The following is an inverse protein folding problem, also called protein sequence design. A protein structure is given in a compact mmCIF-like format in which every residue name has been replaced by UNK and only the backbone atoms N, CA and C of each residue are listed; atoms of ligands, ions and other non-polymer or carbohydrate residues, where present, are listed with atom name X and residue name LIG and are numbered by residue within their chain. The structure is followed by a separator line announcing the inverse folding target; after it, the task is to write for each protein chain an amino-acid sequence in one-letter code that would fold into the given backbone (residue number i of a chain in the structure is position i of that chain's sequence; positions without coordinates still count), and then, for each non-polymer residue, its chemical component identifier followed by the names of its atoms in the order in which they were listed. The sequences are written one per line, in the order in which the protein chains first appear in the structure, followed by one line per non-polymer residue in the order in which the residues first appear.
data_IF_814693467132
#
_entry.id   IF_814693467132
#
_cell.length_a   1.000
_cell.length_b   1.000
_cell.length_c   1.000
_cell.angle_alpha   90.00
_cell.angle_beta   90.00
_cell.angle_gamma   90.00
#
_symmetry.space_group_name_H-M   'P 1'
#
loop_
_entity.id
_entity.type
_entity.pdbx_description
1 polymer ?
#
# COMPACT_ATOMS: atom_id res chain seq x y z
N UNK A 1 -22.42 23.07 19.22
CA UNK A 1 -21.77 22.03 18.69
C UNK A 1 -20.91 22.24 17.53
N UNK A 2 -21.67 22.93 16.35
CA UNK A 2 -20.97 22.45 15.43
C UNK A 2 -19.68 23.36 14.87
N UNK A 3 -19.84 25.06 15.49
CA UNK A 3 -18.94 26.04 15.44
C UNK A 3 -17.74 25.49 15.80
N UNK A 4 -17.93 24.50 17.70
CA UNK A 4 -16.41 23.71 18.33
C UNK A 4 -16.06 22.95 17.30
N UNK A 5 -16.39 22.00 16.32
CA UNK A 5 -16.56 21.15 15.69
C UNK A 5 -15.38 21.63 14.54
N UNK A 6 -16.07 22.85 13.83
CA UNK A 6 -15.29 23.46 12.38
C UNK A 6 -13.84 24.02 13.36
N UNK A 7 -14.19 24.50 14.48
CA UNK A 7 -12.75 24.94 15.21
C UNK A 7 -11.59 24.25 15.81
N UNK A 8 -12.07 22.85 15.53
CA UNK A 8 -10.99 21.54 16.10
C UNK A 8 -10.36 21.38 14.52
N UNK A 9 -11.42 21.29 13.66
CA UNK A 9 -11.22 20.56 11.87
C UNK A 9 -9.82 21.55 11.65
N UNK A 10 -10.27 23.03 11.64
CA UNK A 10 -9.28 24.16 11.56
C UNK A 10 -7.71 24.02 12.20
N UNK A 11 -8.23 24.02 13.40
CA UNK A 11 -7.25 23.75 14.38
C UNK A 11 -6.04 22.52 14.22
N UNK A 12 -6.69 21.47 13.46
CA UNK A 12 -5.72 20.47 12.91
C UNK A 12 -6.00 19.66 11.43
N UNK A 13 -6.09 21.07 10.75
CA UNK A 13 -6.21 21.09 9.30
C UNK A 13 -4.89 20.18 8.69
N UNK A 14 -3.72 20.25 9.42
CA UNK A 14 -2.61 18.85 8.81
C UNK A 14 -2.80 17.76 9.03
N UNK A 15 -3.81 17.10 9.61
CA UNK A 15 -4.09 15.74 10.02
C UNK A 15 -5.14 15.76 8.82
N UNK A 16 -5.94 16.48 8.20
CA UNK A 16 -6.55 16.15 7.00
C UNK A 16 -6.06 16.27 5.75
N UNK A 17 -6.32 15.51 5.35
CA UNK A 17 -5.57 15.19 3.82
C UNK A 17 -7.11 15.46 2.36
N UNK A 18 -6.94 16.27 1.29
CA UNK A 18 -7.59 16.34 0.53
C UNK A 18 -6.71 15.66 -1.03
N UNK A 19 -8.12 15.29 -1.90
CA UNK A 19 -7.40 14.57 -2.90
C UNK A 19 -6.20 14.73 -3.90
N UNK A 20 -5.99 16.23 -3.58
CA UNK A 20 -4.95 16.98 -4.36
C UNK A 20 -3.61 17.24 -3.71
N UNK A 21 -3.62 16.78 -2.59
CA UNK A 21 -2.52 16.75 -1.87
C UNK A 21 -1.13 15.75 -1.73
N UNK A 22 0.17 16.47 -1.15
CA UNK A 22 0.90 15.00 -1.48
C UNK A 22 0.80 13.90 -0.20
N UNK A 23 1.16 12.70 -0.24
CA UNK A 23 0.77 11.85 -0.01
C UNK A 23 1.57 11.97 1.51
N UNK A 24 0.89 12.16 2.98
CA UNK A 24 1.81 11.07 3.78
C UNK A 24 3.19 11.01 3.89
N UNK A 25 3.97 11.08 4.74
CA UNK A 25 5.22 10.00 5.03
C UNK A 25 5.03 9.58 6.31
N UNK A 26 5.37 8.34 6.75
CA UNK A 26 6.07 7.89 7.51
C UNK A 26 7.62 7.36 7.48
N UNK A 27 7.80 7.81 8.33
CA UNK A 27 9.91 7.30 8.68
C UNK A 27 9.90 6.37 10.03
N UNK A 28 11.20 5.99 9.35
CA UNK A 28 11.39 4.66 10.60
C UNK A 28 10.74 3.24 10.77
N UNK A 29 9.71 3.28 9.37
CA UNK A 29 8.74 2.00 9.69
C UNK A 29 8.97 2.20 7.92
N UNK A 30 10.25 1.55 7.62
CA UNK A 30 10.42 1.35 6.27
C UNK A 30 9.92 0.02 6.23
N UNK A 31 9.14 -0.99 5.12
CA UNK A 31 8.81 -1.99 4.79
C UNK A 31 9.92 -3.04 3.99
N UNK A 32 10.27 -4.01 4.38
CA UNK A 32 11.12 -4.88 4.09
C UNK A 32 10.03 -6.70 3.34
N UNK A 33 11.02 -6.75 3.03
CA UNK A 33 9.89 -8.34 2.26
C UNK A 33 11.43 -9.25 2.47
N UNK A 34 11.03 -10.59 3.45
CA UNK A 34 12.14 -11.39 3.52
C UNK A 34 11.34 -12.72 2.60
N UNK A 35 12.16 -13.00 1.70
CA UNK A 35 11.86 -14.53 0.72
C UNK A 35 11.86 -15.62 1.69
N UNK A 36 11.59 -16.97 1.65
CA UNK A 36 12.29 -17.88 1.75
C UNK A 36 12.67 -18.67 0.81
N UNK A 37 12.98 -17.90 -0.58
CA UNK A 37 14.03 -18.35 -1.87
C UNK A 37 15.23 -17.48 -1.76
N UNK A 38 15.96 -18.13 -2.29
CA UNK A 38 17.37 -17.35 -2.91
C UNK A 38 17.73 -17.43 -4.32
N UNK A 39 18.50 -16.81 -4.47
CA UNK A 39 18.82 -16.21 -5.70
C UNK A 39 19.51 -17.50 -6.55
N UNK A 40 19.51 -17.94 -7.60
CA UNK A 40 18.77 -16.71 -8.59
C UNK A 40 17.11 -17.23 -7.77
N UNK A 41 16.39 -16.33 -8.40
CA UNK A 41 15.04 -16.62 -7.88
C UNK A 41 13.84 -17.49 -8.87
N UNK A 42 12.94 -18.24 -8.28
CA UNK A 42 12.28 -19.17 -9.33
C UNK A 42 11.77 -18.49 -10.16
N UNK A 43 11.39 -19.00 -11.48
CA UNK A 43 10.71 -18.42 -12.70
C UNK A 43 9.35 -17.82 -12.56
N UNK A 44 8.84 -18.44 -11.15
CA UNK A 44 7.57 -17.63 -10.69
C UNK A 44 7.44 -16.17 -9.89
N UNK A 45 8.51 -15.61 -9.83
CA UNK A 45 9.01 -14.61 -9.68
C UNK A 45 9.10 -13.65 -10.92
N UNK A 46 9.25 -13.92 -11.76
CA UNK A 46 9.78 -13.54 -13.03
C UNK A 46 8.87 -14.03 -14.25
N UNK A 47 7.81 -13.07 -14.01
CA UNK A 47 6.03 -12.74 -14.87
C UNK A 47 6.12 -12.21 -15.80
N UNK A 48 5.71 -12.29 -17.03
CA UNK A 48 5.49 -11.02 -18.12
C UNK A 48 4.43 -10.52 -17.91
N UNK A 49 4.05 -9.11 -18.71
CA UNK A 49 3.08 -8.69 -18.52
C UNK A 49 1.99 -9.02 -18.81
N UNK A 50 0.06 -8.91 -18.41
CA UNK A 50 -0.33 -9.50 -19.19
C UNK A 50 -1.24 -8.83 -20.29
N UNK A 51 -1.67 -9.53 -21.55
CA UNK A 51 -2.30 -9.15 -22.55
C UNK A 51 -3.31 -8.06 -22.17
N UNK A 52 -3.35 -7.02 -22.66
CA UNK A 52 -4.67 -6.13 -22.09
C UNK A 52 -5.46 -5.25 -23.18
N UNK A 53 -6.70 -4.97 -22.98
CA UNK A 53 -7.42 -4.27 -24.04
C UNK A 53 -6.91 -2.94 -24.35
N UNK A 54 -7.09 -2.28 -25.36
CA UNK A 54 -6.80 -0.75 -25.32
C UNK A 54 -7.58 -0.13 -24.64
N UNK A 55 -8.81 -0.33 -24.09
CA UNK A 55 -9.46 0.19 -22.43
C UNK A 55 -8.25 0.15 -21.48
N UNK A 56 -7.83 -0.86 -21.61
CA UNK A 56 -7.44 -1.14 -20.01
C UNK A 56 -5.56 -0.94 -20.37
N UNK A 57 -5.33 -0.62 -21.58
CA UNK A 57 -3.70 -0.07 -21.33
C UNK A 57 -3.96 1.51 -21.15
N UNK A 58 -5.23 2.13 -21.76
CA UNK A 58 -5.42 3.47 -21.49
C UNK A 58 -5.31 3.97 -20.31
N UNK A 59 -6.23 3.04 -19.31
CA UNK A 59 -5.98 3.24 -17.57
C UNK A 59 -5.18 2.34 -17.18
N UNK A 60 -4.22 2.04 -17.44
CA UNK A 60 -3.13 1.59 -17.02
C UNK A 60 -2.10 2.33 -17.10
N UNK A 61 -1.80 3.71 -18.18
CA UNK A 61 -1.10 4.39 -18.21
C UNK A 61 -1.71 6.04 -17.48
N UNK A 62 -2.40 5.63 -17.20
CA UNK A 62 -3.21 7.22 -16.26
C UNK A 62 -2.90 6.60 -14.83
N UNK A 63 -3.32 5.29 -14.28
CA UNK A 63 -3.07 5.04 -13.32
C UNK A 63 -1.33 4.78 -13.00
N UNK A 64 -0.38 4.51 -13.57
CA UNK A 64 0.88 4.94 -13.58
C UNK A 64 1.38 6.16 -13.28
N UNK A 65 1.14 6.89 -14.29
CA UNK A 65 1.08 8.47 -14.18
C UNK A 65 0.82 8.87 -12.96
N UNK A 66 -0.35 8.89 -12.14
CA UNK A 66 -1.00 9.23 -10.98
C UNK A 66 0.38 9.05 -10.10
N UNK A 67 0.89 7.51 -9.94
CA UNK A 67 1.23 6.87 -9.03
C UNK A 67 2.74 7.43 -9.25
N UNK A 68 3.21 7.88 -10.23
CA UNK A 68 4.42 8.49 -10.47
C UNK A 68 4.63 10.02 -9.85
N UNK A 69 2.86 10.72 -10.58
CA UNK A 69 2.92 11.65 -9.70
C UNK A 69 3.17 12.18 -8.34
N UNK A 70 2.64 11.17 -7.93
CA UNK A 70 2.13 10.93 -6.40
C UNK A 70 3.56 10.50 -5.56
N UNK A 71 4.99 10.10 -6.22
CA UNK A 71 6.19 9.47 -5.84
C UNK A 71 5.91 8.28 -5.41
N UNK A 72 5.14 7.36 -5.78
CA UNK A 72 4.92 5.89 -5.72
C UNK A 72 5.14 4.93 -5.99
N UNK A 73 5.16 5.28 -7.57
CA UNK A 73 5.97 4.59 -8.51
C UNK A 73 7.85 5.42 -9.05
N UNK A 74 8.07 4.72 -9.75
CA UNK A 74 9.40 5.44 -10.44
C UNK A 74 9.46 4.44 -11.60
N UNK A 75 9.98 4.56 -12.77
CA UNK A 75 10.29 3.63 -13.87
C UNK A 75 11.71 3.14 -13.75
N UNK A 76 12.12 2.10 -14.29
CA UNK A 76 12.92 1.26 -13.91
C UNK A 76 13.83 1.19 -14.90
N UNK A 77 15.23 1.89 -15.03
CA UNK A 77 16.53 2.44 -15.97
C UNK A 77 16.93 1.07 -16.33
N UNK A 78 17.18 1.42 -17.58
CA UNK A 78 17.85 0.72 -18.87
C UNK A 78 18.94 -0.10 -18.43
N UNK A 79 20.17 0.43 -17.61
CA UNK A 79 21.26 -0.21 -16.79
C UNK A 79 20.90 -1.10 -15.51
N UNK A 80 19.15 -1.10 -14.86
CA UNK A 80 18.93 -1.70 -14.06
C UNK A 80 18.56 -3.12 -13.93
N UNK A 81 19.43 -4.06 -13.59
CA UNK A 81 18.78 -5.38 -13.42
C UNK A 81 17.76 -6.01 -12.96
N UNK A 82 17.02 -6.35 -13.64
CA UNK A 82 15.11 -7.16 -13.17
C UNK A 82 15.64 -8.27 -12.79
N UNK A 83 15.36 -8.63 -11.65
CA UNK A 83 15.20 -10.43 -11.11
C UNK A 83 13.67 -10.72 -11.38
N UNK A 84 12.66 -10.02 -10.59
CA UNK A 84 11.59 -10.30 -10.36
C UNK A 84 10.43 -8.89 -10.76
N UNK A 85 9.57 -9.21 -11.26
CA UNK A 85 8.23 -8.91 -12.42
C UNK A 85 7.12 -9.33 -11.88
N UNK A 86 6.09 -8.45 -11.65
CA UNK A 86 5.02 -9.16 -10.98
C UNK A 86 3.80 -8.41 -12.07
N UNK A 87 3.08 -8.86 -12.60
CA UNK A 87 1.98 -8.54 -13.93
C UNK A 87 0.96 -7.46 -13.64
N UNK A 88 0.55 -6.92 -13.75
CA UNK A 88 -0.68 -5.84 -13.46
C UNK A 88 -1.79 -5.84 -14.27
N UNK A 89 -2.95 -6.12 -14.08
CA UNK A 89 -4.42 -6.12 -14.36
C UNK A 89 -5.34 -4.91 -13.80
N UNK A 90 -6.25 -4.52 -15.05
CA UNK A 90 -7.28 -3.49 -14.48
C UNK A 90 -8.74 -3.82 -14.52
N UNK A 91 -8.85 -3.94 -13.05
CA UNK A 91 -10.51 -4.28 -12.35
C UNK A 91 -11.30 -3.13 -12.44
N UNK A 92 -12.39 -3.34 -13.26
CA UNK A 92 -13.43 -2.49 -13.15
C UNK A 92 -14.86 -2.22 -12.00
N UNK A 93 -15.26 -1.25 -11.58
CA UNK A 93 -16.17 -1.33 -10.45
C UNK A 93 -16.80 -0.05 -10.46
N UNK A 94 -18.11 0.24 -11.16
CA UNK A 94 -19.03 0.91 -11.40
C UNK A 94 -18.66 2.28 -11.95
N UNK A 95 -17.90 1.60 -12.96
CA UNK A 95 -17.33 2.49 -14.08
C UNK A 95 -15.98 3.10 -13.99
N UNK A 96 -15.62 2.72 -12.49
CA UNK A 96 -13.89 3.17 -12.28
C UNK A 96 -13.20 2.23 -12.51
N UNK A 97 -11.77 2.63 -13.59
CA UNK A 97 -11.10 1.11 -13.26
C UNK A 97 -10.33 1.59 -11.61
N UNK A 98 -9.55 0.49 -11.00
CA UNK A 98 -8.54 -0.06 -10.54
C UNK A 98 -7.18 -0.92 -10.95
N UNK A 99 -5.88 -0.53 -10.95
CA UNK A 99 -4.53 -0.68 -11.10
C UNK A 99 -4.60 -1.95 -10.00
N UNK A 100 -4.34 -3.34 -10.37
CA UNK A 100 -4.66 -4.75 -9.08
C UNK A 100 -2.69 -5.30 -9.69
N UNK A 101 -1.96 -4.99 -8.96
CA UNK A 101 -0.95 -6.22 -8.81
C UNK A 101 -0.86 -7.40 -8.40
N UNK A 102 -0.42 -8.06 -9.22
CA UNK A 102 -0.65 -9.37 -9.29
C UNK A 102 0.40 -10.31 -7.78
N UNK A 103 0.42 -9.80 -6.89
CA UNK A 103 1.35 -10.35 -5.76
C UNK A 103 1.30 -11.47 -5.50
N UNK A 104 0.27 -12.47 -6.14
CA UNK A 104 0.35 -14.01 -5.71
C UNK A 104 1.81 -14.82 -5.61
N UNK A 105 2.15 -14.48 -6.48
CA UNK A 105 3.77 -15.41 -6.75
C UNK A 105 4.90 -14.79 -5.70
N UNK A 106 5.05 -13.52 -5.18
CA UNK A 106 5.86 -12.99 -4.63
C UNK A 106 5.25 -13.45 -2.96
N UNK A 107 4.36 -13.22 -2.55
CA UNK A 107 3.27 -13.80 -1.78
C UNK A 107 3.52 -15.16 -1.18
N UNK A 108 3.59 -16.31 -2.24
CA UNK A 108 4.17 -17.85 -2.11
C UNK A 108 4.90 -17.61 -1.13
N UNK A 109 6.16 -16.99 -1.51
CA UNK A 109 7.73 -16.69 -1.22
C UNK A 109 8.07 -16.12 -0.07
N UNK A 110 7.05 -15.04 0.21
CA UNK A 110 7.66 -14.12 0.97
C UNK A 110 7.08 -15.08 2.57
N UNK A 111 7.82 -14.83 3.29
CA UNK A 111 8.06 -15.10 4.87
C UNK A 111 6.98 -14.77 5.38
N UNK A 112 5.85 -14.77 5.90
CA UNK A 112 4.50 -14.58 6.80
C UNK A 112 4.94 -13.80 8.06
N UNK A 113 4.80 -12.37 8.48
CA UNK A 113 4.54 -12.11 9.50
C UNK A 113 3.57 -12.12 10.23
N UNK A 114 3.72 -12.81 11.83
CA UNK A 114 2.65 -13.24 12.30
C UNK A 114 1.87 -12.52 13.28
N UNK A 115 3.04 -10.81 13.11
CA UNK A 115 1.90 -9.64 14.25
C UNK A 115 0.69 -9.91 14.41
N UNK A 116 0.07 -9.77 16.24
CA UNK A 116 -1.25 -9.93 15.84
C UNK A 116 -2.13 -8.64 15.01
N UNK A 117 -3.33 -9.15 14.46
CA UNK A 117 -4.63 -7.99 14.23
C UNK A 117 -5.16 -8.13 15.09
N UNK A 118 -5.93 -6.98 15.67
CA UNK A 118 -7.00 -7.39 16.59
C UNK A 118 -8.19 -7.88 16.05
N UNK A 119 -9.18 -8.33 17.00
CA UNK A 119 -10.00 -9.48 15.99
C UNK A 119 -11.22 -8.38 15.94
N UNK A 120 -12.10 -8.48 15.63
CA UNK A 120 -13.46 -7.58 15.22
C UNK A 120 -14.12 -7.42 16.16
N UNK A 121 -14.79 -8.57 16.72
CA UNK A 121 -14.90 -9.04 17.91
C UNK A 121 -14.49 -8.43 19.08
N UNK A 122 -13.23 -8.24 19.17
CA UNK A 122 -12.48 -7.34 20.18
C UNK A 122 -13.29 -6.06 20.08
N UNK A 123 -12.48 -5.25 19.32
CA UNK A 123 -12.61 -4.14 18.66
C UNK A 123 -14.08 -3.41 19.05
N UNK A 124 -15.47 -4.82 18.53
CA UNK A 124 -16.57 -4.27 18.72
C UNK A 124 -16.92 -4.47 20.44
N UNK A 125 -16.70 -5.48 20.90
CA UNK A 125 -17.02 -5.17 22.68
C UNK A 125 -16.09 -3.92 22.98
N UNK A 126 -15.15 -3.56 22.99
CA UNK A 126 -14.78 -2.23 22.81
C UNK A 126 -15.57 -1.09 23.04
N UNK A 127 -15.73 -1.13 21.65
CA UNK A 127 -16.62 0.34 21.37
C UNK A 127 -17.82 -0.13 21.91
N UNK A 128 -18.65 -0.93 22.21
CA UNK A 128 -20.00 -1.32 22.71
C UNK A 128 -20.21 -0.52 23.91
N UNK A 129 -19.31 0.09 24.76
CA UNK A 129 -19.06 0.71 25.99
C UNK A 129 -19.22 2.48 25.75
N UNK A 130 -19.23 2.82 24.80
CA UNK A 130 -18.56 3.99 23.61
C UNK A 130 -20.10 5.10 24.09
N UNK A 131 -19.75 6.13 24.51
CA UNK A 131 -21.20 6.73 24.06
C UNK A 131 -21.51 7.70 22.78
N UNK A 132 -20.24 8.01 22.62
CA UNK A 132 -19.74 8.31 20.76
C UNK A 132 -18.75 7.68 20.12
N UNK A 133 -18.86 7.55 18.89
CA UNK A 133 -17.93 6.57 18.05
C UNK A 133 -17.63 7.68 17.48
N UNK A 134 -16.26 7.80 16.41
CA UNK A 134 -15.24 8.62 15.96
C UNK A 134 -14.71 7.58 14.66
N UNK A 135 -14.90 7.81 13.39
CA UNK A 135 -14.13 6.82 12.42
C UNK A 135 -13.61 7.98 11.53
N UNK A 136 -12.27 7.51 11.69
CA UNK A 136 -11.59 8.15 10.63
C UNK A 136 -10.85 7.06 9.48
N UNK A 137 -10.40 7.73 8.13
CA UNK A 137 -9.57 6.93 7.30
C UNK A 137 -8.65 7.20 6.51
N UNK A 138 -7.71 6.53 6.91
CA UNK A 138 -5.98 7.12 6.49
C UNK A 138 -6.02 7.23 4.85
N UNK A 139 -6.17 8.20 4.44
CA UNK A 139 -6.03 8.68 2.83
C UNK A 139 -5.03 7.99 2.36
N UNK A 140 -5.44 6.83 1.29
CA UNK A 140 -3.96 6.20 1.07
C UNK A 140 -2.96 5.27 1.70
N UNK A 141 -3.34 5.20 3.33
CA UNK A 141 -2.38 4.64 3.90
C UNK A 141 -1.27 3.92 4.10
N UNK A 142 -1.53 2.85 3.10
CA UNK A 142 -0.43 1.90 2.44
C UNK A 142 0.60 2.71 1.98
N UNK A 143 0.18 3.73 0.88
CA UNK A 143 1.09 4.50 0.24
C UNK A 143 1.95 5.74 0.97
N UNK A 144 1.75 5.99 2.74
CA UNK A 144 2.16 6.11 3.32
C UNK A 144 3.11 5.98 3.78
N UNK A 145 3.95 4.37 3.83
CA UNK A 145 4.83 3.98 4.09
C UNK A 145 6.03 3.42 3.00
N UNK A 146 7.33 4.04 3.06
CA UNK A 146 8.36 3.90 2.49
C UNK A 146 8.60 2.16 2.27
N UNK A 147 9.67 2.03 1.51
CA UNK A 147 9.90 0.62 0.97
C UNK A 147 11.31 0.44 1.50
N UNK A 148 11.88 -0.33 1.85
CA UNK A 148 13.32 -0.52 1.69
C UNK A 148 13.83 -1.08 0.38
N UNK A 149 15.15 -0.57 -0.05
CA UNK A 149 15.32 -0.47 -1.40
C UNK A 149 15.95 -2.58 -2.19
N UNK A 150 15.70 -3.43 -1.07
CA UNK A 150 15.21 -4.34 -1.01
C UNK A 150 14.21 -4.67 -1.41
N UNK A 151 12.66 -4.33 -0.76
CA UNK A 151 11.63 -4.29 -0.95
C UNK A 151 11.02 -3.85 -2.28
N UNK A 152 12.03 -2.55 -2.51
CA UNK A 152 11.63 -1.40 -3.98
C UNK A 152 11.45 -2.91 -5.11
N UNK A 153 12.88 -3.61 -5.13
CA UNK A 153 13.68 -4.41 -6.20
C UNK A 153 12.45 -5.67 -6.33
N UNK A 154 11.95 -5.95 -5.18
CA UNK A 154 11.02 -7.33 -5.21
C UNK A 154 9.75 -6.95 -5.56
N UNK A 155 9.37 -5.99 -5.46
CA UNK A 155 8.20 -5.55 -5.76
C UNK A 155 7.84 -4.51 -7.40
N UNK A 156 8.65 -4.58 -8.15
CA UNK A 156 8.87 -4.58 -9.01
C UNK A 156 7.67 -5.02 -10.41
N UNK A 157 7.18 -3.93 -10.82
CA UNK A 157 5.32 -4.07 -11.70
C UNK A 157 5.81 -4.31 -12.83
N UNK A 158 5.32 -5.05 -13.92
CA UNK A 158 5.53 -4.77 -15.14
C UNK A 158 3.92 -5.09 -16.30
N UNK A 159 4.16 -3.73 -16.88
CA UNK A 159 2.75 -3.32 -17.83
C UNK A 159 3.60 -3.38 -19.04
N UNK A 160 2.40 -2.83 -20.17
CA UNK A 160 2.64 -3.37 -21.91
C UNK A 160 3.74 -2.24 -22.17
N UNK A 161 3.94 -0.82 -21.24
CA UNK A 161 4.86 0.37 -21.56
C UNK A 161 5.61 0.89 -21.00
N UNK A 162 6.05 -0.74 -20.28
CA UNK A 162 7.74 -0.74 -19.05
C UNK A 162 7.54 -1.62 -17.62
N UNK A 163 8.41 -1.30 -17.38
CA UNK A 163 8.51 -1.71 -15.83
C UNK A 163 8.95 -0.69 -14.93
N UNK A 164 8.29 -1.07 -14.14
CA UNK A 164 8.00 0.43 -12.85
C UNK A 164 8.30 -0.05 -11.29
N UNK A 165 9.06 0.38 -10.36
CA UNK A 165 9.05 0.03 -9.09
C UNK A 165 8.14 0.65 -8.08
N UNK A 166 7.97 0.25 -7.01
CA UNK A 166 6.91 1.05 -5.77
C UNK A 166 8.16 1.20 -5.11
N UNK A 167 8.47 2.46 -4.85
CA UNK A 167 8.93 3.40 -3.65
C UNK A 167 8.06 3.36 -2.19
N UNK A 168 6.48 3.26 -2.59
CA UNK A 168 5.78 3.10 -1.30
C UNK A 168 5.58 1.67 -1.24
N UNK A 169 4.81 1.25 -0.03
CA UNK A 169 4.07 0.04 -0.15
C UNK A 169 2.86 -0.08 -0.72
N UNK A 170 2.78 -1.00 -1.79
CA UNK A 170 1.37 -1.19 -2.60
C UNK A 170 0.81 -2.16 -1.69
N UNK A 171 -0.72 -2.13 -2.27
CA UNK A 171 -1.76 -2.91 -2.12
C UNK A 171 -1.28 -4.48 -2.53
N UNK A 172 -2.21 -5.48 -1.50
CA UNK A 172 -2.02 -7.00 -2.04
C UNK A 172 -0.94 -7.66 -1.85
N UNK A 173 0.23 -7.27 -1.08
CA UNK A 173 0.86 -8.24 -0.53
C UNK A 173 1.05 -8.54 0.73
N UNK A 174 1.75 -9.47 1.20
CA UNK A 174 1.15 -10.97 2.14
C UNK A 174 1.29 -10.04 3.61
N UNK A 175 2.07 -9.19 4.07
CA UNK A 175 2.43 -8.68 5.24
C UNK A 175 2.16 -6.99 5.60
N UNK A 176 1.37 -6.54 4.52
CA UNK A 176 1.19 -5.12 4.59
C UNK A 176 0.28 -5.03 5.88
N UNK A 177 -0.49 -5.84 6.16
CA UNK A 177 -2.28 -5.52 7.02
C UNK A 177 -1.14 -5.83 8.40
N UNK A 178 -0.26 -6.96 8.91
CA UNK A 178 0.70 -7.05 10.25
C UNK A 178 1.80 -5.89 10.52
N UNK A 179 2.63 -5.19 9.25
CA UNK A 179 3.20 -4.37 9.11
C UNK A 179 2.39 -2.89 9.52
N UNK A 180 1.54 -2.36 9.03
CA UNK A 180 0.54 -1.71 8.87
C UNK A 180 -0.04 -1.14 10.80
N UNK A 181 -0.46 -2.37 11.14
CA UNK A 181 -1.04 -2.82 12.90
C UNK A 181 0.50 -2.77 13.80
N UNK A 182 1.55 -3.16 13.28
CA UNK A 182 2.70 -2.65 14.38
C UNK A 182 3.04 -1.54 14.28
N UNK A 183 2.68 -0.73 13.14
CA UNK A 183 3.61 0.65 12.90
C UNK A 183 2.02 1.33 13.93
N UNK A 184 0.49 1.58 13.89
CA UNK A 184 -0.21 1.86 14.74
C UNK A 184 -0.35 1.64 16.21
N UNK A 185 0.36 0.39 16.33
CA UNK A 185 0.71 0.21 17.96
C UNK A 185 1.79 0.92 18.03
N UNK A 186 2.56 1.23 17.26
CA UNK A 186 4.35 2.02 17.98
C UNK A 186 3.81 3.55 18.00
N UNK A 187 2.69 4.00 17.11
CA UNK A 187 3.10 5.92 17.12
C UNK A 187 1.82 5.71 18.15
N UNK A 188 0.51 4.91 18.81
CA UNK A 188 -0.40 5.08 19.33
C UNK A 188 -0.31 4.39 20.42
N UNK A 189 0.83 4.53 21.41
CA UNK A 189 0.62 2.95 22.14
C UNK A 189 -0.11 3.01 23.40
N UNK A 190 -0.84 4.18 23.77
CA UNK A 190 -1.33 5.06 24.94
C UNK A 190 -2.59 4.56 24.78
N UNK A 191 -3.00 5.49 23.29
CA UNK A 191 -4.64 5.58 22.95
C UNK A 191 -5.30 4.13 21.99
N UNK A 192 -3.83 3.06 22.11
CA UNK A 192 -4.42 1.51 21.80
C UNK A 192 -4.54 0.78 22.98
N UNK A 193 -3.83 1.07 24.02
CA UNK A 193 -3.57 0.60 25.31
C UNK A 193 -4.74 0.92 26.10
N UNK A 194 -5.43 1.94 26.11
CA UNK A 194 -6.68 2.13 27.08
C UNK A 194 -8.16 1.64 26.21
N UNK A 195 -8.36 0.31 26.57
CA UNK A 195 -9.42 -0.11 25.93
C UNK A 195 -9.77 -1.47 26.59
#
# INVERSE_FOLDING_TARGET
MKEKMIDLLFKYKNAFATDKEQLGAIFGHEVYIILNVEKPYPPLLRRPAYPASPRAREALEVHIKELMDLGVLRKVGHNEQVEVTTPVIITWHNGKSRMVGDFRALNTYTIPDRYPIPRINEILTQLSQAKFITAMDALKGFHQNFLTDNAKKLLRIIVHCGIFEYLRMPFGIKNAPSHYQRMMNTIFPEELSEG
#
